data_IF_187004882216
#
_entry.id   IF_187004882216
#
_cell.length_a   1.000
_cell.length_b   1.000
_cell.length_c   1.000
_cell.angle_alpha   90.00
_cell.angle_beta   90.00
_cell.angle_gamma   90.00
#
_symmetry.space_group_name_H-M   'P 1'
#
loop_
_entity.id
_entity.type
_entity.pdbx_description
1 polymer ?
#
# COMPACT_ATOMS: atom_id res chain seq x y z
N UNK A 1 -0.63 -29.75 -15.63
CA UNK A 1 -0.85 -29.56 -13.46
C UNK A 1 0.51 -30.51 -13.51
N UNK A 2 1.28 -29.67 -12.45
CA UNK A 2 2.14 -30.17 -12.37
C UNK A 2 2.07 -31.14 -11.12
N UNK A 3 2.46 -32.16 -10.51
CA UNK A 3 2.21 -33.52 -9.40
C UNK A 3 2.36 -32.74 -8.43
N UNK A 4 1.98 -32.35 -7.56
CA UNK A 4 1.83 -31.77 -6.14
C UNK A 4 3.35 -32.39 -5.39
N UNK A 5 4.10 -31.77 -5.02
CA UNK A 5 5.66 -31.93 -4.88
C UNK A 5 4.63 -32.36 -3.39
N UNK A 6 4.89 -34.31 -2.77
CA UNK A 6 4.59 -34.60 -1.70
C UNK A 6 5.26 -34.23 -0.68
N UNK A 7 6.64 -33.99 -0.58
CA UNK A 7 7.42 -33.53 0.64
C UNK A 7 7.60 -32.36 1.09
N UNK A 8 6.76 -31.58 1.02
CA UNK A 8 6.72 -29.97 1.74
C UNK A 8 5.46 -29.87 2.57
N UNK A 9 6.21 -29.52 3.86
CA UNK A 9 5.21 -29.12 5.24
C UNK A 9 5.02 -27.98 5.04
N UNK A 10 3.31 -28.42 5.28
CA UNK A 10 2.57 -27.05 5.25
C UNK A 10 2.67 -25.96 6.09
N UNK A 11 3.52 -25.02 5.66
CA UNK A 11 3.90 -23.51 6.69
C UNK A 11 2.61 -22.50 6.88
N UNK A 12 1.87 -22.91 5.80
CA UNK A 12 0.66 -21.69 5.49
C UNK A 12 -0.35 -21.21 6.58
N UNK A 13 -0.56 -22.44 7.73
CA UNK A 13 -1.48 -22.06 8.71
C UNK A 13 -0.65 -21.37 9.97
N UNK A 14 0.65 -21.88 9.63
CA UNK A 14 1.86 -21.19 10.66
C UNK A 14 1.89 -19.90 10.82
N UNK A 15 2.24 -19.49 9.19
CA UNK A 15 2.69 -18.16 8.73
C UNK A 15 0.79 -17.43 9.08
N UNK A 16 0.14 -17.94 8.87
CA UNK A 16 -0.75 -17.29 9.14
C UNK A 16 -1.71 -17.24 10.66
N UNK A 17 -1.32 -18.39 11.41
CA UNK A 17 -1.65 -17.92 12.98
C UNK A 17 -0.49 -16.84 13.31
N UNK A 18 0.78 -16.98 12.53
CA UNK A 18 1.43 -15.74 13.47
C UNK A 18 1.25 -13.67 13.03
N UNK A 19 1.11 -14.19 11.64
CA UNK A 19 0.19 -12.36 11.12
C UNK A 19 -1.02 -12.34 11.86
N UNK A 20 -2.34 -13.13 12.63
CA UNK A 20 -3.06 -13.08 13.65
C UNK A 20 -2.79 -12.67 14.63
N UNK A 21 -1.48 -13.08 15.26
CA UNK A 21 -0.94 -13.06 16.88
C UNK A 21 -0.30 -11.99 16.58
N UNK A 22 0.29 -11.27 15.36
CA UNK A 22 0.94 -9.73 15.75
C UNK A 22 0.71 -8.88 14.58
N UNK A 23 0.15 -7.87 14.80
CA UNK A 23 -0.42 -7.05 13.20
C UNK A 23 1.12 -6.67 12.49
N UNK A 24 2.44 -6.63 13.23
CA UNK A 24 3.63 -6.16 12.68
C UNK A 24 4.14 -7.42 11.56
N UNK A 25 3.81 -8.41 12.02
CA UNK A 25 3.52 -9.81 10.91
C UNK A 25 2.59 -9.32 9.66
N UNK A 26 1.50 -9.02 10.22
CA UNK A 26 0.53 -8.96 9.46
C UNK A 26 0.78 -7.61 8.23
N UNK A 27 1.37 -6.76 8.91
CA UNK A 27 1.69 -5.13 8.19
C UNK A 27 2.65 -5.27 7.37
N UNK A 28 3.46 -6.26 7.38
CA UNK A 28 5.09 -6.74 7.05
C UNK A 28 4.47 -7.81 5.48
N UNK A 29 3.63 -8.25 5.75
CA UNK A 29 3.53 -9.66 4.45
C UNK A 29 2.86 -8.79 3.92
N UNK A 30 1.73 -7.85 4.00
CA UNK A 30 0.98 -6.92 3.14
C UNK A 30 1.60 -5.95 2.46
N UNK A 31 2.72 -4.70 2.92
CA UNK A 31 3.91 -4.45 2.57
C UNK A 31 4.91 -4.90 1.56
N UNK A 32 4.98 -6.29 1.46
CA UNK A 32 5.98 -7.35 0.71
C UNK A 32 5.23 -7.71 -0.20
N UNK A 33 3.60 -7.90 -0.35
CA UNK A 33 2.91 -7.91 -1.60
C UNK A 33 2.93 -6.94 -2.39
N UNK A 34 2.80 -6.37 -1.95
CA UNK A 34 2.36 -4.90 -2.24
C UNK A 34 3.60 -4.35 -3.35
N UNK A 35 5.14 -4.42 -2.33
CA UNK A 35 6.09 -3.92 -3.30
C UNK A 35 6.61 -5.22 -4.26
N UNK A 36 6.37 -6.87 -4.21
CA UNK A 36 6.65 -7.25 -4.81
C UNK A 36 5.88 -6.78 -6.39
N UNK A 37 4.50 -6.92 -6.07
CA UNK A 37 3.79 -6.42 -7.11
C UNK A 37 3.68 -5.35 -7.87
N UNK A 38 4.02 -4.18 -7.24
CA UNK A 38 4.89 -2.88 -8.23
C UNK A 38 6.18 -3.22 -7.91
N UNK A 39 7.21 -3.99 -8.05
CA UNK A 39 8.47 -4.41 -8.36
C UNK A 39 8.05 -5.41 -10.01
N UNK A 40 7.10 -6.19 -9.85
CA UNK A 40 6.90 -6.68 -11.12
C UNK A 40 6.04 -5.89 -12.52
N UNK A 41 5.45 -4.60 -11.78
CA UNK A 41 4.94 -3.73 -12.75
C UNK A 41 5.59 -3.10 -13.41
N UNK A 42 6.82 -2.79 -12.92
CA UNK A 42 7.23 -1.28 -13.56
C UNK A 42 9.07 -2.06 -14.11
N UNK A 43 8.85 -3.27 -14.19
CA UNK A 43 10.19 -4.21 -14.68
C UNK A 43 10.32 -3.78 -16.18
N UNK A 44 11.36 -3.65 -16.68
CA UNK A 44 11.29 -3.19 -17.74
C UNK A 44 11.45 -4.19 -18.85
N UNK A 45 11.21 -5.55 -18.84
CA UNK A 45 11.22 -6.89 -19.68
C UNK A 45 9.52 -7.03 -19.57
N UNK A 46 8.22 -6.00 -20.03
CA UNK A 46 6.93 -5.92 -20.13
C UNK A 46 6.30 -7.69 -20.79
N UNK A 47 7.23 -7.82 -21.93
CA UNK A 47 6.63 -8.93 -22.79
C UNK A 47 7.11 -10.04 -21.65
N UNK A 48 7.50 -10.50 -20.58
CA UNK A 48 8.04 -11.52 -20.18
C UNK A 48 7.52 -11.61 -18.77
N UNK A 49 7.21 -10.45 -18.41
CA UNK A 49 6.65 -10.27 -16.85
C UNK A 49 5.40 -9.30 -17.06
N UNK A 50 4.20 -10.33 -17.57
CA UNK A 50 2.88 -9.09 -18.38
C UNK A 50 1.90 -9.31 -16.19
N UNK A 51 1.89 -8.72 -15.98
CA UNK A 51 1.32 -8.52 -14.94
C UNK A 51 -0.98 -8.84 -15.00
N UNK A 52 -1.11 -9.16 -16.36
CA UNK A 52 -2.51 -9.26 -16.59
C UNK A 52 -2.07 -11.31 -16.00
N UNK A 53 -1.29 -11.59 -16.24
CA UNK A 53 -0.98 -13.46 -16.27
C UNK A 53 -0.36 -13.57 -15.10
N UNK A 54 -0.06 -12.48 -13.99
CA UNK A 54 0.30 -12.67 -13.08
C UNK A 54 -1.39 -13.54 -11.97
N UNK A 55 -1.07 -15.00 -11.06
CA UNK A 55 -1.87 -15.20 -10.08
C UNK A 55 -1.46 -14.82 -9.08
N UNK A 56 -2.37 -13.42 -9.24
CA UNK A 56 -2.64 -12.94 -7.27
C UNK A 56 -3.07 -13.83 -6.17
N UNK A 57 -3.48 -14.80 -6.55
CA UNK A 57 -4.05 -15.54 -5.68
C UNK A 57 -3.15 -17.06 -5.19
N UNK A 58 -2.41 -17.32 -5.65
CA UNK A 58 -1.27 -18.00 -5.26
C UNK A 58 -0.12 -17.10 -5.04
N UNK A 59 -0.18 -16.27 -5.54
CA UNK A 59 0.93 -15.26 -4.75
C UNK A 59 0.46 -14.72 -3.28
N UNK A 60 -0.35 -14.13 -3.17
CA UNK A 60 -1.42 -13.47 -1.88
C UNK A 60 -1.34 -14.72 -0.92
N UNK A 61 -1.28 -16.16 -1.39
CA UNK A 61 -0.72 -17.57 -0.52
C UNK A 61 0.02 -17.69 -0.08
N UNK A 62 0.95 -17.09 -1.05
CA UNK A 62 3.23 -17.32 -0.66
C UNK A 62 3.45 -16.24 0.09
N UNK A 63 2.84 -15.18 0.31
CA UNK A 63 2.71 -14.22 1.20
C UNK A 63 1.88 -14.31 2.85
N UNK A 64 1.22 -15.50 2.93
CA UNK A 64 0.25 -15.99 3.45
C UNK A 64 -0.37 -14.62 4.24
N UNK A 65 -1.32 -13.46 3.27
CA UNK A 65 -2.40 -12.96 3.53
C UNK A 65 -3.70 -13.36 3.88
N UNK A 66 -3.83 -13.10 4.99
CA UNK A 66 -4.70 -13.13 5.72
C UNK A 66 -5.95 -12.45 4.46
N UNK A 67 -6.03 -11.11 4.15
CA UNK A 67 -7.17 -10.26 3.28
C UNK A 67 -6.22 -9.78 2.29
N UNK A 68 -6.61 -9.29 1.10
CA UNK A 68 -6.37 -8.91 -0.37
C UNK A 68 -6.07 -7.31 0.10
N UNK A 69 -4.77 -6.91 -0.35
CA UNK A 69 -5.04 -5.11 0.15
C UNK A 69 -5.15 -4.50 -0.91
N UNK A 70 -6.00 -3.52 -0.49
CA UNK A 70 -6.53 -2.22 -1.69
C UNK A 70 -5.27 -1.43 -2.44
N UNK A 71 -5.26 -2.05 -3.70
CA UNK A 71 -4.42 -1.75 -4.46
C UNK A 71 -5.21 -1.23 -5.73
N UNK A 72 -4.47 -0.38 -6.68
CA UNK A 72 -5.10 -0.16 -8.29
C UNK A 72 -5.27 -1.57 -8.77
N UNK A 73 -4.02 -2.13 -8.82
CA UNK A 73 -3.48 -3.87 -9.97
C UNK A 73 -4.30 -4.43 -9.55
N UNK A 74 -5.36 -4.52 -8.69
CA UNK A 74 -6.33 -5.29 -8.22
C UNK A 74 -7.70 -4.83 -8.35
N UNK A 75 -7.92 -3.19 -8.72
CA UNK A 75 -9.36 -2.82 -8.33
C UNK A 75 -10.13 -3.33 -9.69
N UNK A 76 -11.39 -3.99 -9.39
CA UNK A 76 -11.89 -4.49 -10.38
C UNK A 76 -11.72 -6.02 -10.60
N UNK A 77 -11.17 -6.70 -10.30
CA UNK A 77 -10.39 -8.15 -10.70
C UNK A 77 -12.13 -9.08 -9.08
N UNK A 78 -12.25 -9.62 -9.45
CA UNK A 78 -12.46 -10.93 -8.35
C UNK A 78 -11.61 -11.99 -8.15
N UNK A 79 -11.16 -12.20 -7.57
CA UNK A 79 -10.20 -13.55 -7.09
C UNK A 79 -10.57 -14.86 -6.12
N UNK A 80 -11.83 -15.54 -6.60
CA UNK A 80 -12.52 -16.82 -6.18
C UNK A 80 -11.48 -17.87 -5.40
N UNK A 81 -10.07 -17.90 -5.92
CA UNK A 81 -9.03 -18.78 -5.71
C UNK A 81 -8.51 -18.19 -4.51
N UNK A 82 -8.98 -16.82 -4.19
CA UNK A 82 -8.15 -16.35 -2.44
C UNK A 82 -9.09 -16.88 -1.06
N UNK A 83 -8.88 -17.44 -0.73
CA UNK A 83 -9.29 -18.06 0.98
C UNK A 83 -9.62 -16.61 1.73
N UNK A 84 -10.23 -15.80 2.02
CA UNK A 84 -9.78 -14.82 2.53
C UNK A 84 -10.57 -15.38 4.13
N UNK A 85 -9.52 -15.02 5.20
CA UNK A 85 -9.95 -15.55 6.70
C UNK A 85 -11.40 -14.14 6.94
N UNK A 86 -12.41 -15.18 7.40
CA UNK A 86 -13.22 -14.41 8.24
C UNK A 86 -13.42 -13.45 9.37
N UNK A 87 -11.78 -13.10 9.62
CA UNK A 87 -11.05 -12.31 11.08
C UNK A 87 -11.14 -11.26 10.46
N UNK A 88 -11.61 -10.00 11.28
CA UNK A 88 -11.76 -8.76 11.33
C UNK A 88 -10.17 -8.44 11.84
N UNK A 89 -9.47 -7.75 10.66
CA UNK A 89 -8.08 -7.34 10.45
C UNK A 89 -7.57 -6.73 11.42
N UNK A 90 -9.29 -5.37 11.82
CA UNK A 90 -8.95 -4.00 12.87
C UNK A 90 -8.63 -4.58 13.82
N UNK A 91 -9.21 -5.77 14.14
CA UNK A 91 -8.48 -6.50 15.65
C UNK A 91 -7.44 -6.78 15.96
N UNK A 92 -6.28 -7.14 14.88
CA UNK A 92 -5.01 -7.93 15.21
C UNK A 92 -4.14 -6.67 15.95
N UNK A 93 -3.66 -6.88 16.98
CA UNK A 93 -3.10 -6.02 18.14
C UNK A 93 -1.62 -5.99 18.05
N UNK A 94 -0.92 -5.01 17.50
CA UNK A 94 0.94 -5.36 18.03
C UNK A 94 1.09 -5.64 18.97
N UNK A 95 1.70 -6.88 18.99
CA UNK A 95 2.79 -7.63 20.17
C UNK A 95 3.23 -6.37 21.23
N UNK A 96 4.09 -6.01 20.62
CA UNK A 96 4.80 -4.54 21.20
C UNK A 96 3.60 -3.64 21.86
N UNK A 97 3.87 -3.68 23.05
CA UNK A 97 2.92 -2.42 23.77
C UNK A 97 3.34 -1.06 23.37
N UNK A 98 4.58 -0.53 23.01
CA UNK A 98 4.77 1.04 22.71
C UNK A 98 3.98 1.51 21.40
N UNK A 99 4.38 0.06 20.30
CA UNK A 99 3.57 0.55 19.02
C UNK A 99 1.93 0.30 18.72
N UNK A 100 1.57 -0.64 20.03
CA UNK A 100 0.37 -0.41 20.38
C UNK A 100 -0.55 1.02 20.31
N UNK A 101 0.33 1.70 21.48
CA UNK A 101 -0.36 3.17 22.20
C UNK A 101 -0.11 3.99 21.43
N UNK A 102 0.46 3.55 20.34
CA UNK A 102 1.47 4.56 19.18
C UNK A 102 0.16 4.25 18.40
N UNK A 103 -0.39 3.35 17.77
CA UNK A 103 -1.30 2.97 16.69
C UNK A 103 -3.10 3.50 17.39
N UNK A 104 -2.77 3.22 18.78
CA UNK A 104 -4.15 3.76 19.27
C UNK A 104 -3.94 5.33 19.06
N UNK A 105 -2.73 5.69 19.37
CA UNK A 105 -2.80 7.64 19.60
C UNK A 105 -3.12 8.00 18.20
N UNK A 106 -2.79 7.38 17.09
CA UNK A 106 -3.12 7.89 15.50
C UNK A 106 -4.46 7.40 15.30
N UNK A 107 -4.52 6.49 15.47
CA UNK A 107 -6.23 6.22 15.29
C UNK A 107 -7.20 7.12 16.14
N UNK A 108 -7.01 7.16 17.61
CA UNK A 108 -7.83 8.04 18.03
C UNK A 108 -7.44 10.14 17.09
N UNK A 109 -6.53 10.09 16.68
CA UNK A 109 -6.13 11.55 16.33
C UNK A 109 -7.11 11.50 14.70
N UNK A 110 -6.67 10.23 14.15
CA UNK A 110 -7.46 10.12 12.85
C UNK A 110 -9.49 9.96 13.02
N UNK A 111 -9.73 9.74 14.46
CA UNK A 111 -11.32 10.13 14.79
C UNK A 111 -11.59 11.62 15.10
N UNK A 112 -10.56 12.20 16.02
CA UNK A 112 -11.03 13.27 16.19
C UNK A 112 -10.31 14.06 14.85
N UNK A 113 -9.47 13.83 14.29
CA UNK A 113 -9.50 14.98 12.48
C UNK A 113 -11.40 14.26 11.95
N UNK A 114 -11.90 15.13 12.00
CA UNK A 114 -13.35 14.51 10.62
C UNK A 114 -12.86 14.96 9.79
N UNK A 115 -13.47 13.54 9.11
CA UNK A 115 -12.63 13.31 7.21
C UNK A 115 -13.02 14.68 6.54
N UNK A 116 -11.94 15.55 6.89
CA UNK A 116 -11.62 16.58 5.87
C UNK A 116 -12.30 15.74 4.48
N UNK A 117 -13.46 16.07 4.11
CA UNK A 117 -13.51 16.07 2.72
C UNK A 117 -12.72 15.78 1.77
N UNK A 118 -12.47 14.16 1.10
CA UNK A 118 -11.29 13.85 -0.20
C UNK A 118 -10.62 15.50 -0.33
N UNK A 119 -9.80 15.90 -0.03
CA UNK A 119 -9.19 17.09 -1.01
C UNK A 119 -8.40 16.58 -2.25
N UNK A 120 -9.41 17.21 -3.23
CA UNK A 120 -9.81 16.80 -4.26
C UNK A 120 -8.26 16.91 -4.85
N UNK A 121 -7.76 15.41 -5.17
CA UNK A 121 -6.46 16.06 -6.05
C UNK A 121 -6.13 16.93 -6.58
N UNK A 122 -4.94 18.24 -5.94
CA UNK A 122 -5.05 19.05 -6.92
C UNK A 122 -3.89 18.95 -7.81
N UNK A 123 -4.52 19.12 -9.13
CA UNK A 123 -3.80 18.71 -10.32
C UNK A 123 -2.31 19.71 -9.86
N UNK A 124 -1.13 19.12 -10.52
CA UNK A 124 -0.12 20.00 -10.19
C UNK A 124 0.00 21.08 -11.43
N UNK A 125 -0.20 21.69 -11.01
CA UNK A 125 -0.45 23.29 -12.04
C UNK A 125 1.13 22.95 -12.59
N UNK A 126 0.18 22.94 -14.31
CA UNK A 126 1.63 23.07 -14.94
C UNK A 126 2.90 23.86 -15.05
N UNK A 127 3.61 23.57 -15.15
CA UNK A 127 5.52 23.80 -14.95
C UNK A 127 5.22 25.41 -15.28
N UNK A 128 4.61 25.90 -16.59
CA UNK A 128 4.33 27.35 -17.24
C UNK A 128 3.83 28.24 -15.93
N UNK A 129 3.03 27.89 -14.90
CA UNK A 129 2.39 28.93 -14.15
C UNK A 129 3.09 29.00 -13.00
N UNK A 130 4.15 28.04 -12.47
CA UNK A 130 5.06 28.12 -11.78
C UNK A 130 6.18 29.21 -12.07
N UNK A 131 6.65 28.89 -13.60
CA UNK A 131 7.64 30.10 -14.03
C UNK A 131 6.96 31.43 -13.90
N UNK A 132 5.73 31.71 -14.46
CA UNK A 132 5.30 32.51 -14.09
C UNK A 132 4.97 33.74 -12.99
N UNK A 133 4.63 33.09 -11.99
CA UNK A 133 4.40 33.09 -10.51
C UNK A 133 6.04 33.72 -9.83
N UNK A 134 7.12 33.21 -10.01
CA UNK A 134 8.57 33.27 -9.92
C UNK A 134 8.72 34.80 -10.33
N UNK A 135 8.74 34.83 -11.76
CA UNK A 135 9.18 36.39 -12.77
C UNK A 135 8.03 36.84 -12.02
N UNK A 136 7.50 36.83 -11.72
CA UNK A 136 6.05 37.87 -10.94
C UNK A 136 6.91 38.40 -9.89
N UNK A 137 7.31 37.79 -9.03
CA UNK A 137 7.85 37.59 -7.90
C UNK A 137 9.33 38.38 -7.97
N UNK A 138 10.40 37.81 -9.09
CA UNK A 138 11.26 38.38 -9.32
C UNK A 138 11.29 40.31 -9.30
N UNK A 139 10.35 40.60 -10.84
CA UNK A 139 9.85 41.61 -11.31
C UNK A 139 9.37 42.40 -10.09
N UNK A 140 8.57 42.43 -8.87
CA UNK A 140 7.99 42.55 -7.71
C UNK A 140 9.36 42.91 -6.94
N UNK A 141 10.03 41.99 -6.46
CA UNK A 141 11.68 42.58 -6.20
C UNK A 141 12.41 43.49 -6.57
N UNK A 142 12.20 43.64 -7.79
CA UNK A 142 13.62 44.29 -8.57
C UNK A 142 12.63 45.30 -8.06
N UNK A 143 11.47 46.09 -8.91
CA UNK A 143 11.32 47.52 -8.59
C UNK A 143 10.93 47.64 -7.21
N UNK A 144 10.93 47.01 -5.76
CA UNK A 144 11.27 47.72 -4.82
C UNK A 144 12.45 48.08 -3.96
N UNK A 145 13.88 47.31 -4.99
CA UNK A 145 15.24 48.05 -5.09
C UNK A 145 15.33 49.12 -5.95
N UNK A 146 14.53 49.67 -6.61
CA UNK A 146 14.91 50.61 -7.32
C UNK A 146 14.45 51.95 -6.85
N UNK A 147 13.57 51.92 -5.84
CA UNK A 147 12.84 52.55 -4.84
C UNK A 147 13.10 52.93 -3.59
N UNK A 148 14.88 52.20 -3.45
CA UNK A 148 15.65 52.82 -2.42
C UNK A 148 16.77 53.52 -2.85
#
# INVERSE_FOLDING_TARGET
SYPPVKDVVDILPKLKAMALGDRAMFEKGMRAFVSHVQAYAKHECSLIFRIKDLDFAALARGFALLRLPKMPELRGKTFPDFEQEAVDTDTIRFKDKNREKQRQKRLAELKEREPLLKKNFIKNKAWSKQKNKKDKKKKKSAKRKLDE
#
